data_IF_961102102335
#
_entry.id   IF_961102102335
#
_cell.length_a   1.000
_cell.length_b   1.000
_cell.length_c   1.000
_cell.angle_alpha   90.00
_cell.angle_beta   90.00
_cell.angle_gamma   90.00
#
_symmetry.space_group_name_H-M   'P 1'
#
loop_
_entity.id
_entity.type
_entity.pdbx_description
1 polymer ?
#
# COMPACT_ATOMS: atom_id res chain seq x y z
N UNK A 1 -5.56 4.15 4.67
CA UNK A 1 -5.62 3.28 5.61
C UNK A 1 -6.95 1.73 5.95
N UNK A 2 -6.66 0.48 5.81
CA UNK A 2 -7.83 -0.46 6.28
C UNK A 2 -6.92 -0.95 7.09
N UNK A 3 -8.03 -0.94 8.21
CA UNK A 3 -7.53 -1.76 9.80
C UNK A 3 -8.87 -2.23 10.07
N UNK A 4 -8.75 -3.75 10.63
CA UNK A 4 -10.07 -4.42 11.21
C UNK A 4 -10.08 -4.00 12.93
N UNK A 5 -8.96 -3.68 13.40
CA UNK A 5 -8.78 -2.93 14.30
C UNK A 5 -8.01 -1.96 14.62
N UNK A 6 -7.61 -0.70 14.99
CA UNK A 6 -7.08 -0.24 15.32
C UNK A 6 -5.55 -0.16 16.22
N UNK A 7 -4.53 -0.19 15.92
CA UNK A 7 -3.35 -0.55 16.77
C UNK A 7 -3.58 0.44 17.93
N UNK A 8 -3.36 0.18 19.09
CA UNK A 8 -3.20 1.28 20.55
C UNK A 8 -2.27 2.62 20.13
N UNK A 9 -2.93 3.94 21.01
CA UNK A 9 -1.94 4.79 20.46
C UNK A 9 -0.52 4.64 20.97
N UNK A 10 -0.05 3.95 21.83
CA UNK A 10 1.44 3.33 22.79
C UNK A 10 1.87 2.69 21.46
N UNK A 11 1.50 1.72 20.95
CA UNK A 11 1.91 0.51 20.03
C UNK A 11 2.13 1.66 18.44
N UNK A 12 1.13 2.48 18.39
CA UNK A 12 1.37 2.92 17.48
C UNK A 12 2.34 4.72 17.37
N UNK A 13 2.23 5.22 18.44
CA UNK A 13 3.67 5.80 18.87
C UNK A 13 5.12 5.48 18.80
N UNK A 14 5.25 4.36 19.27
CA UNK A 14 6.36 3.42 19.11
C UNK A 14 6.97 3.39 17.83
N UNK A 15 6.31 2.61 16.98
CA UNK A 15 6.30 2.23 15.81
C UNK A 15 6.28 3.73 14.72
N UNK A 16 6.24 4.55 14.86
CA UNK A 16 6.22 5.91 14.32
C UNK A 16 7.27 6.60 14.73
N UNK A 17 7.96 6.72 15.54
CA UNK A 17 9.30 7.26 16.50
C UNK A 17 10.36 5.88 15.77
N UNK A 18 10.22 4.68 15.39
CA UNK A 18 11.12 4.20 15.12
C UNK A 18 11.29 4.28 13.72
N UNK A 19 10.48 5.35 12.57
CA UNK A 19 11.47 5.73 11.25
C UNK A 19 12.03 6.93 11.44
N UNK A 20 13.42 6.50 10.30
CA UNK A 20 13.71 7.92 10.68
C UNK A 20 13.41 8.72 9.72
N UNK A 21 12.02 9.60 10.00
CA UNK A 21 11.78 10.74 9.30
C UNK A 21 12.23 11.68 10.39
N UNK A 22 12.01 13.08 9.54
CA UNK A 22 12.37 14.47 10.42
C UNK A 22 10.95 14.66 11.52
N UNK A 23 11.57 14.96 12.81
CA UNK A 23 10.87 14.68 13.69
C UNK A 23 9.22 16.11 13.42
N UNK A 24 9.69 16.97 12.74
CA UNK A 24 7.91 17.81 12.27
C UNK A 24 7.39 17.22 11.29
N UNK A 25 7.97 16.05 10.62
CA UNK A 25 7.06 15.20 9.66
C UNK A 25 6.62 13.90 10.38
N UNK A 26 7.18 13.93 11.10
CA UNK A 26 6.45 12.53 12.64
C UNK A 26 5.46 13.29 13.09
N UNK A 27 5.78 14.16 13.75
CA UNK A 27 4.67 14.78 14.42
C UNK A 27 3.28 14.91 13.70
N UNK A 28 3.68 15.97 12.59
CA UNK A 28 2.14 15.86 11.87
C UNK A 28 1.70 14.37 11.29
N UNK A 29 2.34 13.74 11.27
CA UNK A 29 1.90 12.08 10.57
C UNK A 29 1.10 11.43 11.34
N UNK A 30 1.35 11.81 13.20
CA UNK A 30 0.99 11.15 14.19
C UNK A 30 -0.51 12.22 14.37
N UNK A 31 -0.39 13.33 14.43
CA UNK A 31 -1.69 14.18 14.47
C UNK A 31 -2.64 14.07 13.42
N UNK A 32 -2.65 13.60 12.53
CA UNK A 32 -2.95 13.46 11.29
C UNK A 32 -3.81 12.16 11.24
N UNK A 33 -2.84 11.05 11.96
CA UNK A 33 -3.31 9.62 11.78
C UNK A 33 -4.27 9.87 13.42
N UNK A 34 -3.98 10.26 14.33
CA UNK A 34 -5.09 9.86 15.49
C UNK A 34 -6.26 10.86 15.17
N UNK A 35 -5.99 12.20 14.46
CA UNK A 35 -7.45 12.87 14.32
C UNK A 35 -8.26 12.33 13.49
N UNK A 36 -7.65 11.51 12.56
CA UNK A 36 -8.36 10.65 10.95
C UNK A 36 -8.92 9.82 11.92
N UNK A 37 -8.28 8.66 13.00
CA UNK A 37 -8.88 7.37 13.77
C UNK A 37 -10.29 8.02 14.60
N UNK A 38 -9.57 9.03 15.07
CA UNK A 38 -10.91 9.38 16.41
C UNK A 38 -12.25 10.18 15.52
N UNK A 39 -11.45 10.75 14.45
CA UNK A 39 -13.22 11.47 13.74
C UNK A 39 -14.08 10.63 13.00
N UNK A 40 -13.18 9.43 12.30
CA UNK A 40 -13.81 8.77 10.92
C UNK A 40 -13.87 9.04 9.85
N UNK A 41 -12.99 10.85 9.99
CA UNK A 41 -13.31 11.86 8.63
C UNK A 41 -11.48 11.84 8.04
N UNK A 42 -11.79 12.21 6.61
CA UNK A 42 -10.98 12.95 6.33
C UNK A 42 -10.32 14.06 7.12
N UNK A 43 -9.25 13.99 7.45
CA UNK A 43 -8.14 15.08 8.04
C UNK A 43 -7.45 16.06 7.17
N UNK A 44 -7.32 17.08 7.04
CA UNK A 44 -6.32 17.80 5.95
C UNK A 44 -5.29 18.68 6.69
N UNK A 45 -3.66 18.56 6.60
CA UNK A 45 -2.76 19.30 7.12
C UNK A 45 -2.01 19.76 6.15
N UNK A 46 -1.70 21.25 6.12
CA UNK A 46 -0.85 22.03 5.45
C UNK A 46 0.56 22.00 5.74
N UNK A 47 1.08 21.31 4.63
CA UNK A 47 2.26 21.76 5.43
C UNK A 47 3.50 22.86 4.76
N UNK A 48 4.75 23.25 5.81
CA UNK A 48 5.20 24.64 5.55
C UNK A 48 5.98 24.78 4.24
N UNK A 49 5.81 23.68 3.29
CA UNK A 49 6.24 23.77 2.28
C UNK A 49 5.10 24.16 0.85
N UNK A 50 3.81 24.30 1.81
CA UNK A 50 2.71 24.41 0.92
C UNK A 50 1.98 23.66 0.67
N UNK A 51 2.09 22.10 0.65
CA UNK A 51 1.58 21.46 -0.17
C UNK A 51 0.60 21.09 1.27
N UNK A 52 -0.37 20.05 1.05
CA UNK A 52 -1.78 19.81 1.54
C UNK A 52 -1.53 18.76 1.44
N UNK A 53 -1.88 17.63 2.54
CA UNK A 53 -2.17 16.35 2.36
C UNK A 53 -3.46 16.05 3.18
N UNK A 54 -4.54 15.25 2.36
CA UNK A 54 -5.17 14.57 3.14
C UNK A 54 -5.36 13.40 3.54
N UNK A 55 -5.65 12.64 4.61
CA UNK A 55 -5.61 11.91 5.23
C UNK A 55 -6.92 11.19 5.62
N UNK A 56 -7.73 10.06 5.06
CA UNK A 56 -8.99 9.67 5.20
C UNK A 56 -8.44 8.16 5.65
N UNK A 57 -8.50 7.58 6.92
CA UNK A 57 -8.92 6.61 7.55
C UNK A 57 -9.63 5.70 7.32
N UNK A 58 -10.43 4.72 7.09
CA UNK A 58 -11.32 3.69 6.96
C UNK A 58 -11.52 2.35 7.72
N UNK A 59 -11.91 1.95 8.68
CA UNK A 59 -11.96 1.09 9.50
C UNK A 59 -13.36 -0.07 8.97
N UNK A 60 -12.40 -0.69 8.45
CA UNK A 60 -13.58 -2.24 8.11
C UNK A 60 -13.30 -3.32 7.87
N UNK A 61 -14.05 -4.41 7.72
CA UNK A 61 -13.74 -5.41 6.76
C UNK A 61 -13.08 -5.88 5.23
N UNK A 62 -12.86 -5.86 4.57
CA UNK A 62 -12.39 -6.21 3.49
C UNK A 62 -11.87 -5.07 2.70
N UNK A 63 -12.24 -5.05 1.10
CA UNK A 63 -11.79 -3.87 0.47
C UNK A 63 -13.13 -2.83 0.23
N UNK A 64 -12.85 -1.61 0.47
CA UNK A 64 -13.70 -0.54 0.26
C UNK A 64 -14.21 -0.67 -0.65
N UNK A 65 -15.35 0.02 -1.20
CA UNK A 65 -15.47 0.87 -2.79
C UNK A 65 -15.02 1.22 -3.43
N UNK A 66 -14.06 1.62 -4.19
CA UNK A 66 -12.42 1.77 -4.73
C UNK A 66 -12.99 2.80 -6.27
N UNK A 67 -12.76 3.70 -6.15
CA UNK A 67 -12.84 4.40 -7.30
C UNK A 67 -11.88 3.76 -8.58
N UNK A 68 -12.33 3.87 -9.54
CA UNK A 68 -11.70 3.51 -10.61
C UNK A 68 -10.85 4.43 -11.61
N UNK A 69 -9.35 4.34 -11.78
CA UNK A 69 -8.26 4.90 -12.30
C UNK A 69 -7.71 6.07 -11.47
N UNK A 70 -8.17 6.06 -9.94
CA UNK A 70 -7.78 7.24 -9.06
C UNK A 70 -6.77 7.31 -8.23
N UNK A 71 -6.39 5.93 -8.08
CA UNK A 71 -5.19 5.92 -7.26
C UNK A 71 -3.21 6.42 -7.72
N UNK A 72 -2.45 7.03 -7.59
CA UNK A 72 -1.49 6.82 -8.11
C UNK A 72 -0.75 5.77 -7.78
N UNK A 73 -0.78 5.54 -6.53
CA UNK A 73 0.24 4.94 -5.52
C UNK A 73 -0.72 3.64 -4.38
N UNK A 74 -0.73 2.25 -4.29
CA UNK A 74 -1.16 1.50 -3.36
C UNK A 74 -0.14 0.86 -2.72
N UNK A 75 0.21 0.60 -1.63
CA UNK A 75 0.86 0.29 -0.39
C UNK A 75 -0.05 -0.92 -0.04
N UNK A 76 -0.03 -2.21 -0.19
CA UNK A 76 -0.52 -3.62 0.00
C UNK A 76 -0.29 -4.09 1.00
N UNK A 77 -0.17 -4.56 2.03
CA UNK A 77 0.10 -5.38 3.54
C UNK A 77 -0.65 -5.57 4.03
N UNK A 78 -1.34 -6.26 3.97
CA UNK A 78 -2.61 -7.18 4.83
C UNK A 78 -1.32 -8.14 5.30
N UNK A 79 -2.15 -9.06 6.17
CA UNK A 79 -1.49 -10.20 6.90
C UNK A 79 -0.82 -11.04 5.67
N UNK A 80 0.16 -11.96 5.76
CA UNK A 80 0.67 -12.68 4.89
C UNK A 80 -0.31 -14.00 4.28
N UNK A 81 -0.15 -14.59 3.42
CA UNK A 81 -1.22 -15.06 2.58
C UNK A 81 -1.12 -16.52 3.11
N UNK A 82 -0.52 -16.98 3.97
CA UNK A 82 -1.19 -17.81 5.06
C UNK A 82 -2.29 -17.82 5.88
N UNK A 83 -2.47 -16.65 6.26
CA UNK A 83 -2.93 -16.20 7.89
C UNK A 83 -4.32 -15.11 6.97
N UNK A 84 -3.93 -15.00 5.53
CA UNK A 84 -4.89 -13.81 4.99
C UNK A 84 -5.47 -14.29 3.92
N UNK A 85 -5.63 -15.58 2.98
CA UNK A 85 -5.84 -15.80 2.07
C UNK A 85 -6.59 -15.47 1.00
N UNK A 86 -7.50 -14.90 1.52
CA UNK A 86 -8.52 -14.06 0.95
C UNK A 86 -7.97 -13.10 0.66
N UNK A 87 -7.24 -12.01 1.08
CA UNK A 87 -6.51 -10.71 0.85
C UNK A 87 -6.18 -10.49 -0.52
N UNK A 88 -5.61 -11.98 -0.70
CA UNK A 88 -4.05 -12.22 -2.05
C UNK A 88 -5.09 -13.07 -3.25
N UNK A 89 -6.01 -13.31 -2.81
CA UNK A 89 -6.51 -13.48 -4.30
C UNK A 89 -6.93 -12.94 -5.64
N UNK A 90 -7.49 -13.29 -6.73
CA UNK A 90 -7.11 -12.78 -7.73
C UNK A 90 -8.23 -11.74 -7.94
N UNK A 91 -8.95 -11.66 -7.80
CA UNK A 91 -10.20 -10.55 -7.31
C UNK A 91 -9.84 -9.67 -6.45
N UNK A 92 -9.41 -9.76 -5.34
CA UNK A 92 -8.45 -8.36 -5.12
C UNK A 92 -7.70 -7.37 -6.00
N UNK A 93 -6.78 -8.38 -6.46
CA UNK A 93 -5.62 -7.88 -7.49
C UNK A 93 -6.52 -6.85 -8.45
N UNK A 94 -7.44 -7.78 -8.84
CA UNK A 94 -8.24 -7.06 -10.30
C UNK A 94 -9.02 -5.62 -9.67
N UNK A 95 -9.36 -6.22 -8.65
CA UNK A 95 -10.05 -4.77 -8.05
C UNK A 95 -9.09 -3.76 -7.71
N UNK A 96 -8.00 -4.05 -7.38
CA UNK A 96 -7.07 -3.10 -6.88
C UNK A 96 -6.42 -2.24 -7.99
N UNK A 97 -6.13 -3.43 -9.55
CA UNK A 97 -5.70 -3.35 -10.65
C UNK A 97 -6.74 -2.10 -11.23
N UNK A 98 -8.14 -2.42 -11.22
CA UNK A 98 -9.13 -0.82 -11.63
C UNK A 98 -8.61 0.21 -11.04
N UNK A 99 -8.30 0.24 -9.40
CA UNK A 99 -8.04 1.65 -9.70
C UNK A 99 -6.88 1.77 -9.41
N UNK A 100 -6.23 1.60 -10.32
CA UNK A 100 -4.69 2.45 -10.18
C UNK A 100 -5.17 3.07 -11.61
N UNK A 101 -4.44 4.00 -11.53
CA UNK A 101 -4.15 5.23 -12.68
C UNK A 101 -3.01 4.12 -13.79
N UNK A 102 -3.13 4.82 -14.56
CA UNK A 102 -2.57 4.41 -16.00
C UNK A 102 -0.47 3.90 -15.79
N UNK A 103 -0.41 4.85 -14.84
CA UNK A 103 1.08 4.72 -14.39
C UNK A 103 1.20 4.38 -12.80
N UNK A 104 -0.03 4.11 -12.44
CA UNK A 104 -0.18 3.81 -11.24
C UNK A 104 1.02 2.48 -10.52
N UNK A 105 1.53 2.44 -9.23
CA UNK A 105 2.20 1.59 -8.93
C UNK A 105 1.46 0.97 -7.21
N UNK A 106 1.64 0.01 -7.45
CA UNK A 106 1.29 -1.33 -6.13
C UNK A 106 2.58 -1.80 -5.92
N UNK A 107 2.74 -1.69 -4.47
CA UNK A 107 4.04 -1.86 -4.09
C UNK A 107 3.43 -3.28 -2.90
N UNK A 108 4.40 -4.41 -2.74
CA UNK A 108 3.69 -5.32 -1.28
C UNK A 108 4.90 -5.80 -0.94
N UNK A 109 4.97 -6.06 0.34
CA UNK A 109 6.72 -6.85 1.17
C UNK A 109 6.33 -8.46 0.91
N UNK A 110 5.32 -8.70 0.47
CA UNK A 110 5.15 -10.44 -0.34
C UNK A 110 6.02 -10.81 -1.51
N UNK A 111 6.84 -11.60 -1.31
CA UNK A 111 7.82 -12.04 -2.21
C UNK A 111 7.10 -13.30 -2.91
N UNK A 112 6.25 -14.14 -2.26
CA UNK A 112 5.76 -15.06 -2.43
C UNK A 112 5.69 -15.31 -4.20
N UNK A 113 5.48 -16.57 -5.01
CA UNK A 113 5.34 -16.87 -6.32
C UNK A 113 3.63 -16.28 -6.55
N UNK A 114 2.87 -16.93 -5.51
CA UNK A 114 1.34 -17.23 -5.74
C UNK A 114 0.83 -15.76 -5.57
N UNK A 115 1.01 -14.62 -4.47
CA UNK A 115 0.79 -13.19 -4.66
C UNK A 115 0.68 -12.61 -6.41
N UNK A 116 2.35 -12.44 -7.04
CA UNK A 116 2.78 -12.49 -7.90
C UNK A 116 1.87 -12.87 -9.15
N UNK A 117 1.76 -13.95 -8.93
CA UNK A 117 0.68 -14.64 -10.02
C UNK A 117 -0.32 -13.86 -10.52
N UNK A 118 -1.17 -13.74 -8.82
CA UNK A 118 -2.49 -13.13 -9.09
C UNK A 118 -2.86 -11.68 -9.27
N UNK A 119 -1.24 -10.91 -9.03
CA UNK A 119 -1.06 -9.53 -9.88
C UNK A 119 -1.06 -9.83 -11.83
N UNK A 120 -0.23 -11.14 -12.09
CA UNK A 120 -0.04 -10.80 -13.46
C UNK A 120 -1.57 -11.42 -14.06
N UNK A 121 -2.38 -11.99 -13.10
CA UNK A 121 -3.58 -12.43 -13.72
C UNK A 121 -4.63 -11.29 -13.93
N UNK A 122 -4.58 -10.06 -12.75
CA UNK A 122 -5.05 -9.14 -13.09
C UNK A 122 -4.45 -7.92 -13.73
N UNK A 123 -3.69 -8.24 -15.06
CA UNK A 123 -3.13 -7.47 -16.09
C UNK A 123 -2.21 -6.54 -15.35
N UNK A 124 -1.62 -6.57 -14.47
CA UNK A 124 -0.54 -6.04 -13.70
C UNK A 124 1.07 -6.42 -14.34
N UNK A 125 2.03 -5.64 -14.79
CA UNK A 125 3.31 -6.17 -14.89
C UNK A 125 3.77 -6.20 -13.67
N UNK A 126 4.69 -7.39 -13.18
CA UNK A 126 5.03 -7.76 -11.66
C UNK A 126 6.68 -7.62 -11.97
N UNK A 127 7.42 -6.86 -10.86
CA UNK A 127 8.79 -6.69 -11.03
C UNK A 127 9.34 -6.96 -9.58
N UNK A 128 10.83 -7.74 -9.16
CA UNK A 128 10.69 -7.59 -7.85
C UNK A 128 11.72 -6.63 -7.61
N UNK A 129 12.04 -5.96 -6.44
CA UNK A 129 12.55 -4.73 -5.99
C UNK A 129 13.31 -5.21 -4.50
N UNK A 130 14.29 -4.63 -4.34
CA UNK A 130 15.07 -4.99 -2.71
C UNK A 130 14.47 -4.61 -1.72
N UNK A 131 14.34 -5.48 -1.23
CA UNK A 131 13.43 -5.19 0.11
C UNK A 131 13.61 -4.27 0.77
N UNK A 132 12.94 -3.09 1.43
CA UNK A 132 13.52 -2.63 2.99
C UNK A 132 13.43 -2.88 3.91
N UNK A 133 14.27 -2.33 4.96
CA UNK A 133 14.70 -2.78 6.65
C UNK A 133 14.84 -4.51 6.46
N UNK A 134 16.26 -4.88 5.66
CA UNK A 134 16.88 -6.06 5.61
C UNK A 134 16.20 -6.88 4.84
N UNK A 135 15.00 -7.04 4.56
CA UNK A 135 14.46 -7.95 3.58
C UNK A 135 14.93 -7.91 1.98
N UNK A 136 15.22 -9.36 1.83
CA UNK A 136 16.08 -9.34 0.60
C UNK A 136 15.13 -8.85 -0.65
N UNK A 137 13.89 -9.03 -0.46
CA UNK A 137 12.97 -8.95 -1.59
C UNK A 137 11.63 -8.31 -1.55
N UNK A 138 10.86 -7.46 -2.38
CA UNK A 138 9.74 -6.61 -1.90
C UNK A 138 9.17 -6.69 -3.54
N UNK A 139 7.89 -6.77 -3.89
CA UNK A 139 7.05 -7.03 -5.00
C UNK A 139 6.44 -5.63 -5.43
N UNK A 140 6.37 -4.85 -7.07
CA UNK A 140 6.30 -3.99 -7.14
C UNK A 140 5.83 -3.99 -8.51
N UNK A 141 4.52 -4.06 -8.79
CA UNK A 141 3.45 -3.94 -9.84
C UNK A 141 3.22 -2.35 -10.87
N UNK A 142 2.62 -3.10 -11.62
CA UNK A 142 2.50 -1.14 -12.50
C UNK A 142 1.07 -2.24 -13.67
N UNK A 143 0.33 -1.15 -14.28
CA UNK A 143 0.10 -1.54 -15.68
C UNK A 143 0.89 -0.90 -17.18
N UNK A 144 1.77 -0.42 -16.18
CA UNK A 144 2.88 0.41 -17.34
C UNK A 144 4.13 -0.47 -17.52
N UNK A 145 4.89 -0.85 -17.99
CA UNK A 145 6.04 -1.64 -17.84
C UNK A 145 7.21 -0.40 -17.87
N UNK A 146 7.21 0.91 -18.57
CA UNK A 146 8.14 1.77 -18.40
C UNK A 146 8.29 2.26 -17.09
N UNK A 147 7.48 2.09 -16.14
CA UNK A 147 6.99 2.59 -14.56
C UNK A 147 7.76 1.60 -13.96
N UNK A 148 8.57 0.37 -14.58
CA UNK A 148 9.24 -0.60 -13.38
C UNK A 148 11.08 -0.62 -14.52
N UNK A 149 11.44 0.11 -14.84
CA UNK A 149 12.47 0.12 -15.45
C UNK A 149 13.20 0.21 -14.64
N UNK A 150 14.39 -0.33 -14.85
CA UNK A 150 15.41 -0.49 -14.34
C UNK A 150 15.56 -1.75 -12.47
N UNK A 151 13.99 -2.49 -12.88
CA UNK A 151 14.08 -3.41 -11.84
C UNK A 151 13.76 -4.51 -12.80
N UNK A 152 13.97 -5.69 -11.94
CA UNK A 152 13.71 -7.08 -12.34
C UNK A 152 12.59 -7.94 -12.44
N UNK A 153 11.74 -7.19 -13.78
CA UNK A 153 11.04 -8.15 -14.48
C UNK A 153 10.30 -9.61 -13.78
N UNK A 154 9.49 -9.54 -13.12
CA UNK A 154 9.05 -11.38 -13.00
C UNK A 154 8.16 -11.94 -14.16
N UNK A 155 9.08 -13.26 -14.27
CA UNK A 155 8.78 -13.59 -15.16
C UNK A 155 7.44 -14.33 -15.45
N UNK A 156 6.54 -13.87 -16.61
CA UNK A 156 5.12 -14.44 -16.94
C UNK A 156 5.70 -15.61 -17.37
N UNK A 157 5.43 -16.53 -16.61
CA UNK A 157 5.39 -18.22 -17.39
C UNK A 157 4.21 -18.47 -16.66
N UNK A 158 3.19 -17.83 -17.40
CA UNK A 158 1.61 -18.25 -17.17
C UNK A 158 1.46 -19.52 -18.05
N UNK A 159 1.75 -20.72 -17.35
CA UNK A 159 1.02 -21.78 -17.80
C UNK A 159 -0.18 -22.30 -17.81
#
# INVERSE_FOLDING_TARGET
>A
ALESAPLSEDLFTTLVESYPVSANLREAGLRLLKSAIESGLGVTEHLPSGQTIELKVTVQSGLPALQPQHYTSIYFDPFGPRDNPDAWSRDVFSALSQTLTADGILSTYAAASEPRRAMAHAGLVVAREHGAGGKREMTIASKSEERLQGLTIWPKKLK
#
